data_IF_168365267039
#
_entry.id   IF_168365267039
#
_cell.length_a   1.000
_cell.length_b   1.000
_cell.length_c   1.000
_cell.angle_alpha   90.00
_cell.angle_beta   90.00
_cell.angle_gamma   90.00
#
_symmetry.space_group_name_H-M   'P 1'
#
loop_
_entity.id
_entity.type
_entity.pdbx_description
1 polymer ?
#
# COMPACT_ATOMS: atom_id res chain seq x y z
N UNK A 1 -17.74 4.09 -1.49
CA UNK A 1 -16.60 2.86 -1.90
C UNK A 1 -17.38 1.35 -0.82
N UNK A 2 -17.48 0.79 -0.06
CA UNK A 2 -17.51 0.11 0.83
C UNK A 2 -18.71 -1.17 -0.27
N UNK A 3 -19.92 -0.58 -0.52
CA UNK A 3 -20.47 -1.37 -1.41
C UNK A 3 -20.06 -1.81 -2.59
N UNK A 4 -19.35 -1.02 -3.87
CA UNK A 4 -18.83 -0.72 -5.16
C UNK A 4 -17.39 -2.13 -4.87
N UNK A 5 -16.83 -1.93 -3.73
CA UNK A 5 -15.44 -3.07 -3.31
C UNK A 5 -16.00 -4.30 -2.81
N UNK A 6 -16.49 -4.36 -2.10
CA UNK A 6 -17.07 -5.51 -1.33
C UNK A 6 -18.36 -5.59 -0.80
N UNK A 7 -19.17 -5.27 -1.86
CA UNK A 7 -20.76 -5.31 -1.53
C UNK A 7 -20.98 -7.03 -2.40
N UNK A 8 -22.33 -7.55 -2.41
CA UNK A 8 -22.20 -8.77 -3.46
C UNK A 8 -22.39 -8.20 -4.92
N UNK A 9 -22.24 -7.24 -5.33
CA UNK A 9 -21.70 -6.75 -6.43
C UNK A 9 -20.46 -5.64 -7.04
N UNK A 10 -19.81 -5.82 -5.40
CA UNK A 10 -18.55 -5.18 -5.54
C UNK A 10 -17.82 -5.67 -6.10
N UNK A 11 -16.33 -4.89 -6.79
CA UNK A 11 -15.66 -5.29 -7.59
C UNK A 11 -14.72 -6.52 -7.40
N UNK A 12 -13.79 -6.82 -6.31
CA UNK A 12 -13.26 -7.70 -5.34
C UNK A 12 -14.75 -8.83 -5.24
N UNK A 13 -15.65 -8.30 -4.72
CA UNK A 13 -16.83 -9.47 -4.78
C UNK A 13 -17.38 -10.07 -5.34
N UNK A 14 -17.09 -9.77 -6.77
CA UNK A 14 -16.80 -10.92 -7.63
C UNK A 14 -16.09 -11.19 -8.32
N UNK A 15 -14.76 -11.50 -7.81
CA UNK A 15 -13.54 -12.14 -8.03
C UNK A 15 -12.84 -10.94 -8.89
N UNK A 16 -13.04 -10.08 -9.03
CA UNK A 16 -12.43 -9.06 -10.24
C UNK A 16 -10.84 -8.92 -9.38
N UNK A 17 -9.87 -8.90 -10.03
CA UNK A 17 -8.75 -8.47 -9.30
C UNK A 17 -7.50 -6.73 -9.76
N UNK A 18 -7.48 -6.37 -9.06
CA UNK A 18 -7.08 -5.04 -9.60
C UNK A 18 -5.93 -5.60 -10.59
N UNK A 19 -4.62 -6.20 -10.28
CA UNK A 19 -3.70 -6.37 -11.32
C UNK A 19 -4.40 -6.64 -12.53
N UNK A 20 -5.56 -6.95 -13.23
CA UNK A 20 -6.03 -7.48 -14.38
C UNK A 20 -6.59 -6.35 -15.16
N UNK A 21 -6.24 -5.49 -14.48
CA UNK A 21 -6.57 -3.95 -14.94
C UNK A 21 -5.07 -2.98 -15.32
N UNK A 22 -4.36 -3.10 -14.61
CA UNK A 22 -3.05 -2.49 -14.46
C UNK A 22 -2.22 -3.62 -15.56
N UNK A 23 -1.36 -2.75 -16.30
CA UNK A 23 -0.39 -3.29 -16.81
C UNK A 23 1.03 -3.91 -16.28
N UNK A 24 0.80 -4.01 -14.87
CA UNK A 24 1.37 -3.78 -13.91
C UNK A 24 0.99 -4.94 -12.62
N UNK A 25 1.05 -6.24 -13.02
CA UNK A 25 0.94 -7.40 -11.82
C UNK A 25 2.65 -7.68 -12.01
N UNK A 26 3.59 -6.36 -12.21
CA UNK A 26 4.85 -6.25 -11.85
C UNK A 26 5.20 -6.00 -10.30
N UNK A 27 4.29 -5.63 -9.96
CA UNK A 27 4.17 -5.52 -8.21
C UNK A 27 5.09 -6.36 -7.57
N UNK A 28 4.32 -7.81 -7.76
CA UNK A 28 5.28 -9.00 -7.30
C UNK A 28 5.90 -9.54 -7.57
N UNK A 29 7.07 -9.07 -8.77
CA UNK A 29 8.65 -9.33 -9.47
C UNK A 29 9.41 -10.31 -8.31
N UNK A 30 10.13 -10.85 -9.29
CA UNK A 30 10.97 -12.32 -8.12
C UNK A 30 12.07 -10.89 -7.50
N UNK A 31 12.34 -9.84 -7.70
CA UNK A 31 13.13 -9.02 -6.96
C UNK A 31 12.46 -8.37 -6.18
N UNK A 32 11.04 -7.96 -5.86
CA UNK A 32 10.68 -7.53 -4.85
C UNK A 32 10.57 -8.37 -3.71
N UNK A 33 9.82 -9.92 -4.14
CA UNK A 33 9.85 -11.36 -3.26
C UNK A 33 11.01 -11.66 -2.32
N UNK A 34 11.95 -11.56 -2.89
CA UNK A 34 13.60 -11.69 -2.81
C UNK A 34 13.92 -10.60 -1.47
N UNK A 35 13.65 -9.30 -1.60
CA UNK A 35 13.63 -8.21 -0.75
C UNK A 35 12.41 -8.59 0.43
N UNK A 36 11.52 -8.58 0.60
CA UNK A 36 10.75 -9.55 1.55
C UNK A 36 11.20 -10.47 2.05
N UNK A 37 11.72 -11.47 1.21
CA UNK A 37 12.04 -12.77 1.66
C UNK A 37 13.43 -12.31 2.97
N UNK A 38 14.23 -11.76 2.79
CA UNK A 38 15.46 -11.30 2.96
C UNK A 38 15.24 -10.60 4.71
N UNK A 39 13.66 -9.53 4.58
CA UNK A 39 12.96 -9.39 5.79
C UNK A 39 12.40 -9.86 6.82
N UNK A 40 11.69 -11.26 5.98
CA UNK A 40 11.56 -12.45 6.79
C UNK A 40 12.82 -13.24 7.09
N UNK A 41 13.61 -13.21 7.05
CA UNK A 41 14.97 -14.03 7.27
C UNK A 41 15.33 -12.81 8.88
N UNK A 42 15.58 -11.72 8.95
CA UNK A 42 16.11 -11.07 9.74
C UNK A 42 14.99 -11.16 10.64
N UNK A 43 13.80 -11.26 10.67
CA UNK A 43 12.86 -11.41 11.61
C UNK A 43 12.45 -12.45 12.20
N UNK A 44 13.21 -13.63 11.17
CA UNK A 44 13.40 -14.98 12.01
C UNK A 44 14.81 -15.14 12.91
N UNK A 45 15.58 -14.26 12.65
CA UNK A 45 16.86 -14.53 13.30
C UNK A 45 16.78 -13.45 14.52
N UNK A 46 15.43 -12.06 14.74
CA UNK A 46 15.54 -11.13 15.70
C UNK A 46 14.84 -12.29 16.73
N UNK A 47 13.76 -13.11 16.45
CA UNK A 47 12.92 -13.52 17.32
C UNK A 47 13.45 -14.76 17.46
N UNK A 48 14.70 -15.02 17.19
CA UNK A 48 15.54 -16.60 17.65
C UNK A 48 15.62 -17.58 17.42
N UNK A 49 14.92 -17.65 15.52
CA UNK A 49 14.72 -18.76 14.81
C UNK A 49 13.60 -19.74 15.39
N UNK A 50 12.61 -19.00 15.42
CA UNK A 50 11.35 -20.35 15.97
C UNK A 50 11.45 -21.46 15.28
N UNK A 51 10.71 -22.41 15.79
CA UNK A 51 9.90 -23.71 15.33
C UNK A 51 9.39 -23.33 14.38
N UNK A 52 8.08 -22.35 14.21
CA UNK A 52 7.24 -22.39 13.02
C UNK A 52 7.68 -20.55 13.14
N UNK A 53 7.44 -20.28 11.44
CA UNK A 53 7.49 -18.88 11.62
C UNK A 53 6.40 -18.11 10.31
N UNK A 54 5.48 -16.89 11.16
CA UNK A 54 4.31 -16.90 9.76
C UNK A 54 4.55 -15.86 9.31
N UNK A 55 4.52 -16.00 7.60
CA UNK A 55 4.08 -14.87 7.13
C UNK A 55 2.75 -14.66 6.55
N UNK A 56 2.14 -13.03 7.06
CA UNK A 56 1.22 -12.75 6.47
C UNK A 56 0.88 -12.28 5.78
N UNK A 57 0.35 -12.25 4.29
CA UNK A 57 -0.22 -11.11 3.74
C UNK A 57 -1.59 -10.88 3.47
N UNK A 58 -1.42 -9.47 3.84
CA UNK A 58 -2.61 -8.81 3.42
C UNK A 58 -3.28 -8.05 2.30
N UNK A 59 -4.12 -8.40 2.02
CA UNK A 59 -4.51 -8.18 0.51
C UNK A 59 -3.70 -8.98 -0.81
N UNK A 60 -3.88 -10.56 -0.22
CA UNK A 60 -2.99 -11.41 -0.53
C UNK A 60 -3.27 -11.63 -2.29
N UNK A 61 -4.39 -11.46 -2.91
CA UNK A 61 -4.91 -10.77 -4.58
C UNK A 61 -5.10 -12.67 -4.84
N UNK A 62 -4.30 -12.93 -5.69
CA UNK A 62 -4.12 -14.39 -6.07
C UNK A 62 -2.74 -15.37 -5.40
N UNK A 63 -2.54 -14.69 -4.05
CA UNK A 63 -1.20 -15.27 -3.52
C UNK A 63 -0.13 -15.17 -4.10
N UNK A 64 0.36 -14.67 -4.95
CA UNK A 64 1.66 -14.40 -5.86
C UNK A 64 2.62 -14.28 -4.69
N UNK A 65 2.48 -12.99 -3.86
CA UNK A 65 3.98 -12.92 -2.70
C UNK A 65 4.63 -13.59 -1.92
N UNK A 66 2.62 -14.56 -1.37
CA UNK A 66 3.16 -15.36 0.04
C UNK A 66 3.94 -16.48 -0.82
N UNK A 67 3.96 -17.09 -2.41
CA UNK A 67 4.41 -18.02 -3.00
C UNK A 67 5.85 -17.41 -3.38
N UNK A 68 5.86 -16.34 -3.93
CA UNK A 68 7.02 -16.01 -4.32
C UNK A 68 8.19 -15.86 -3.26
N UNK A 69 7.55 -15.12 -2.26
CA UNK A 69 8.65 -15.49 -0.84
C UNK A 69 9.41 -16.25 -0.14
N UNK A 70 8.14 -17.44 -0.63
CA UNK A 70 8.42 -18.93 0.13
C UNK A 70 9.60 -19.53 -0.88
N UNK A 71 9.15 -19.00 -2.08
CA UNK A 71 10.39 -19.69 -2.94
C UNK A 71 11.69 -19.01 -2.92
N UNK A 72 11.89 -17.94 -2.45
CA UNK A 72 12.95 -17.35 -2.32
C UNK A 72 14.04 -17.06 -1.42
N UNK A 73 13.51 -17.90 -0.13
CA UNK A 73 13.95 -17.93 1.24
C UNK A 73 14.65 -18.96 0.92
N UNK A 74 15.88 -19.17 1.96
CA UNK A 74 16.60 -20.59 2.27
C UNK A 74 15.86 -22.09 2.96
N UNK A 75 15.95 -23.02 2.12
CA UNK A 75 15.36 -24.10 2.46
C UNK A 75 14.58 -24.31 3.82
N UNK A 76 15.88 -24.20 4.76
CA UNK A 76 15.44 -24.09 6.23
C UNK A 76 14.99 -23.39 6.79
N UNK A 77 14.82 -22.52 6.24
CA UNK A 77 13.82 -21.05 6.73
C UNK A 77 12.44 -21.44 5.98
N UNK A 78 12.33 -21.92 4.64
CA UNK A 78 10.86 -22.02 4.18
C UNK A 78 10.34 -23.45 4.43
N UNK A 79 11.05 -24.31 5.34
CA UNK A 79 10.73 -25.30 6.01
C UNK A 79 9.54 -25.12 7.15
N UNK A 80 10.13 -23.80 7.53
CA UNK A 80 9.35 -23.83 9.06
C UNK A 80 8.20 -22.02 8.65
N UNK A 81 8.68 -21.92 7.89
CA UNK A 81 7.10 -20.68 7.08
C UNK A 81 6.12 -21.29 7.36
N UNK A 82 5.15 -20.39 7.82
CA UNK A 82 3.58 -20.76 7.31
C UNK A 82 3.10 -19.76 7.15
N UNK A 83 2.49 -19.50 5.54
CA UNK A 83 1.74 -18.47 4.83
C UNK A 83 0.45 -18.10 5.57
N UNK A 84 -0.09 -17.35 5.57
CA UNK A 84 -1.12 -16.75 5.99
C UNK A 84 -1.58 -15.33 4.98
N UNK A 85 -2.20 -16.22 3.74
CA UNK A 85 -2.87 -15.40 2.98
C UNK A 85 -4.38 -14.34 3.20
N UNK A 86 -4.34 -13.39 3.18
CA UNK A 86 -5.50 -12.71 3.93
C UNK A 86 -6.14 -11.92 2.88
N UNK A 87 -7.55 -12.66 2.53
CA UNK A 87 -8.44 -12.01 1.91
C UNK A 87 -9.67 -12.10 1.49
N UNK A 88 -10.38 -11.12 1.03
CA UNK A 88 -11.72 -11.28 1.27
C UNK A 88 -12.22 -11.68 -0.33
N UNK A 89 -11.80 -11.75 -1.33
CA UNK A 89 -12.18 -12.85 -2.63
C UNK A 89 -11.79 -14.10 -2.12
N UNK A 90 -12.15 -14.68 -3.05
CA UNK A 90 -12.30 -16.16 -2.90
C UNK A 90 -10.36 -16.95 -3.11
N UNK A 91 -10.67 -17.89 -2.72
CA UNK A 91 -8.75 -18.84 -2.56
C UNK A 91 -8.77 -19.01 -4.23
N UNK A 92 -8.11 -18.50 -4.82
CA UNK A 92 -7.62 -18.77 -5.88
C UNK A 92 -7.65 -20.30 -6.34
N UNK A 93 -7.59 -21.03 -7.09
CA UNK A 93 -7.68 -22.50 -7.62
C UNK A 93 -6.11 -22.65 -7.97
N UNK A 94 -5.52 -23.81 -7.72
CA UNK A 94 -4.16 -24.58 -7.81
C UNK A 94 -3.44 -23.34 -7.06
N UNK A 95 -3.74 -22.65 -5.99
CA UNK A 95 -3.20 -22.51 -5.03
C UNK A 95 -2.38 -23.28 -3.41
N UNK A 96 -0.78 -23.23 -3.52
CA UNK A 96 -0.35 -24.15 -2.75
C UNK A 96 -1.18 -24.70 -1.47
N UNK A 97 -1.75 -25.86 -0.81
CA UNK A 97 -2.49 -26.16 0.08
C UNK A 97 -2.00 -25.95 1.51
N UNK A 98 -0.56 -25.83 1.37
CA UNK A 98 0.14 -25.36 2.51
C UNK A 98 -0.07 -23.84 2.68
N UNK A 99 -0.95 -22.64 2.19
CA UNK A 99 -1.23 -21.50 2.16
C UNK A 99 -2.32 -21.57 2.69
N UNK A 100 -2.28 -20.84 4.28
CA UNK A 100 -3.60 -20.84 5.09
C UNK A 100 -4.30 -19.74 4.24
N UNK A 101 -5.81 -19.66 3.40
CA UNK A 101 -6.34 -18.71 3.33
C UNK A 101 -7.80 -18.26 4.17
N UNK A 102 -8.12 -16.90 4.39
CA UNK A 102 -8.88 -16.32 5.28
C UNK A 102 -8.90 -14.92 5.35
N UNK A 103 -10.38 -14.19 5.26
CA UNK A 103 -10.96 -12.81 4.95
C UNK A 103 -10.75 -12.17 6.51
N UNK A 104 -9.82 -13.06 7.36
CA UNK A 104 -9.52 -12.05 8.68
C UNK A 104 -7.98 -12.55 9.08
N UNK A 105 -7.35 -11.54 9.63
CA UNK A 105 -5.82 -12.14 9.63
C UNK A 105 -6.00 -12.96 10.89
N UNK A 106 -4.89 -13.64 11.13
CA UNK A 106 -4.39 -14.58 11.79
C UNK A 106 -4.24 -14.18 13.29
N UNK A 107 -4.43 -14.76 14.58
CA UNK A 107 -4.13 -13.91 16.09
C UNK A 107 -3.20 -14.79 16.11
N UNK A 108 -2.03 -14.34 17.03
CA UNK A 108 -1.06 -14.58 17.85
C UNK A 108 -0.17 -14.99 16.79
N UNK A 109 -0.24 -14.16 15.94
CA UNK A 109 0.68 -14.77 14.50
C UNK A 109 2.55 -14.21 15.01
N UNK A 110 3.00 -15.17 14.82
CA UNK A 110 4.93 -14.63 15.26
C UNK A 110 5.37 -14.58 13.84
N UNK A 111 6.06 -13.15 13.79
CA UNK A 111 6.59 -13.10 12.20
C UNK A 111 6.63 -11.83 11.65
N UNK A 112 6.14 -11.95 10.21
CA UNK A 112 6.14 -10.44 9.29
C UNK A 112 5.31 -11.13 8.82
N UNK A 113 4.08 -9.91 8.86
CA UNK A 113 3.01 -9.42 8.28
C UNK A 113 3.06 -8.20 7.40
N UNK A 114 2.64 -8.72 6.57
CA UNK A 114 2.96 -7.78 5.10
C UNK A 114 2.12 -7.50 4.35
N UNK A 115 2.02 -5.59 4.15
CA UNK A 115 0.55 -5.44 2.89
C UNK A 115 1.10 -4.55 2.06
N UNK A 116 0.94 -5.04 0.79
CA UNK A 116 1.36 -4.35 -0.31
C UNK A 116 0.19 -4.01 -0.80
N UNK A 117 0.15 -2.70 -0.90
CA UNK A 117 -0.80 -1.82 -1.80
C UNK A 117 -2.75 -2.41 -1.26
N UNK A 118 -2.42 -2.48 -0.23
CA UNK A 118 -3.83 -2.67 0.91
C UNK A 118 -4.71 -1.66 1.35
N UNK A 119 -4.24 -0.55 2.05
CA UNK A 119 -4.92 0.13 2.50
C UNK A 119 -5.32 1.31 1.58
N UNK A 120 -5.18 1.32 0.31
CA UNK A 120 -5.67 1.91 -0.50
C UNK A 120 -6.85 1.94 -0.95
N UNK A 121 -7.33 0.66 -0.86
CA UNK A 121 -8.42 -0.45 -0.90
C UNK A 121 -9.18 -0.45 0.35
N UNK A 122 -8.65 -0.09 1.22
CA UNK A 122 -9.59 0.10 2.27
C UNK A 122 -10.60 0.95 2.78
N UNK A 123 -12.03 1.37 2.79
CA UNK A 123 -12.97 2.37 2.31
C UNK A 123 -12.73 2.65 3.23
N UNK A 124 -12.76 4.67 2.78
CA UNK A 124 -12.67 5.60 3.04
C UNK A 124 -14.02 6.72 3.06
N UNK A 125 -13.95 7.66 4.09
CA UNK A 125 -15.41 8.72 3.80
C UNK A 125 -14.21 10.00 3.08
N UNK A 126 -15.23 11.26 2.43
CA UNK A 126 -14.34 12.16 2.04
C UNK A 126 -15.43 13.38 2.66
N UNK A 127 -15.03 14.09 2.93
CA UNK A 127 -14.97 15.51 4.18
C UNK A 127 -14.66 16.83 2.67
N UNK A 128 -15.74 18.07 2.55
CA UNK A 128 -15.53 19.27 1.50
C UNK A 128 -16.13 20.38 2.95
N UNK A 129 -15.96 21.00 2.94
CA UNK A 129 -16.79 22.43 3.24
C UNK A 129 -18.19 23.22 2.20
N UNK A 130 -18.60 23.12 3.00
CA UNK A 130 -19.97 24.00 2.97
C UNK A 130 -20.14 25.91 2.30
N UNK A 131 -20.81 26.19 2.10
CA UNK A 131 -20.52 27.43 1.40
C UNK A 131 -20.37 28.37 2.47
N UNK A 132 -20.38 27.87 3.83
CA UNK A 132 -20.14 28.45 5.12
C UNK A 132 -18.70 28.12 5.97
N UNK A 133 -18.30 27.12 5.41
CA UNK A 133 -16.66 26.51 5.48
C UNK A 133 -16.42 25.55 6.62
N UNK A 134 -18.04 25.26 6.72
CA UNK A 134 -17.93 23.92 7.63
C UNK A 134 -17.81 22.99 6.93
N UNK A 135 -17.04 21.52 7.14
CA UNK A 135 -16.93 20.71 6.77
C UNK A 135 -17.73 19.72 6.73
N UNK A 136 -18.41 18.73 5.80
CA UNK A 136 -19.25 17.85 5.35
C UNK A 136 -18.74 17.07 4.97
N UNK A 137 -20.17 15.44 5.49
CA UNK A 137 -19.53 14.63 4.66
C UNK A 137 -20.02 14.65 3.14
N UNK A 138 -18.83 13.91 1.79
CA UNK A 138 -19.65 14.05 0.50
C UNK A 138 -20.03 12.56 0.12
N UNK A 139 -21.32 12.61 0.01
CA UNK A 139 -22.61 11.58 -0.36
C UNK A 139 -22.34 11.56 -1.83
N UNK A 140 -22.17 10.25 -2.05
CA UNK A 140 -21.91 9.83 -3.98
C UNK A 140 -23.03 9.38 -4.07
N UNK A 141 -24.02 9.14 -5.46
CA UNK A 141 -24.97 8.10 -5.96
C UNK A 141 -24.48 7.45 -6.24
N UNK A 142 -23.75 6.07 -6.43
CA UNK A 142 -23.64 5.01 -6.27
C UNK A 142 -23.83 4.12 -8.20
N UNK A 143 -24.84 4.85 -8.87
CA UNK A 143 -24.64 4.37 -9.88
C UNK A 143 -24.87 6.05 -10.86
N UNK A 144 -24.71 7.30 -10.71
CA UNK A 144 -24.59 8.30 -11.43
C UNK A 144 -22.67 8.64 -11.39
N UNK A 145 -22.95 8.72 -10.25
CA UNK A 145 -21.39 9.20 -9.17
C UNK A 145 -21.83 10.47 -8.91
N UNK A 146 -22.78 10.96 -9.05
CA UNK A 146 -23.23 12.44 -8.79
C UNK A 146 -22.99 12.48 -7.23
N UNK A 147 -22.34 13.66 -6.72
CA UNK A 147 -21.83 14.18 -5.81
C UNK A 147 -22.77 15.23 -5.08
N UNK A 148 -22.63 14.95 -4.02
CA UNK A 148 -23.61 16.12 -2.84
C UNK A 148 -22.76 16.04 -1.16
N UNK A 149 -23.14 17.35 -0.50
CA UNK A 149 -22.71 17.66 1.00
C UNK A 149 -23.90 16.85 1.64
N UNK A 150 -23.65 15.69 2.15
CA UNK A 150 -24.21 15.46 3.56
C UNK A 150 -24.65 16.00 4.80
N UNK A 151 -24.85 15.29 5.47
CA UNK A 151 -24.42 15.58 6.96
C UNK A 151 -23.42 16.23 7.97
N UNK A 152 -23.40 16.92 8.75
CA UNK A 152 -21.66 17.25 9.68
C UNK A 152 -20.95 16.02 9.80
N UNK A 153 -19.74 16.05 9.66
CA UNK A 153 -18.44 15.65 10.02
C UNK A 153 -19.57 14.72 11.60
N UNK A 154 -19.18 13.64 11.86
CA UNK A 154 -18.84 12.92 13.23
C UNK A 154 -17.99 13.51 14.11
N UNK A 155 -18.11 13.77 15.26
CA UNK A 155 -16.65 13.98 16.33
C UNK A 155 -15.20 13.72 16.51
N UNK A 156 -15.30 12.15 16.29
CA UNK A 156 -14.20 11.87 15.55
C UNK A 156 -13.56 11.83 14.15
N UNK A 157 -13.92 12.11 13.42
CA UNK A 157 -13.92 12.29 11.46
C UNK A 157 -13.34 13.56 12.07
N UNK A 158 -14.42 14.61 12.21
CA UNK A 158 -13.70 16.14 12.60
C UNK A 158 -12.49 16.30 13.47
N UNK A 159 -12.27 16.07 14.54
CA UNK A 159 -10.68 15.57 14.78
C UNK A 159 -9.87 15.07 14.03
N UNK A 160 -9.90 13.90 13.44
CA UNK A 160 -9.11 13.09 12.96
C UNK A 160 -8.73 13.87 11.59
N UNK A 161 -9.85 14.93 10.94
CA UNK A 161 -9.25 15.82 10.10
C UNK A 161 -8.67 17.24 10.54
N UNK A 162 -9.20 17.45 11.83
CA UNK A 162 -8.42 19.09 12.06
C UNK A 162 -6.45 18.22 12.48
N UNK A 163 -6.55 16.81 12.65
CA UNK A 163 -5.03 16.39 13.21
C UNK A 163 -3.88 16.22 11.78
N UNK A 164 -4.81 15.82 10.93
CA UNK A 164 -4.46 15.19 10.14
C UNK A 164 -4.35 16.16 8.53
N UNK A 165 -5.58 16.61 8.03
CA UNK A 165 -5.74 17.64 7.12
C UNK A 165 -5.34 18.60 7.50
N UNK A 166 -4.72 19.09 7.09
CA UNK A 166 -4.03 20.72 6.86
C UNK A 166 -5.10 21.38 5.56
N UNK A 167 -5.56 22.47 6.62
CA UNK A 167 -6.49 23.34 5.74
C UNK A 167 -5.61 24.18 4.86
N UNK A 168 -5.99 24.76 3.54
CA UNK A 168 -5.51 25.45 2.66
C UNK A 168 -4.91 26.87 3.40
N UNK A 169 -5.65 27.58 4.49
CA UNK A 169 -5.38 28.52 5.28
C UNK A 169 -4.11 28.72 6.53
N UNK A 170 -3.91 27.34 6.74
CA UNK A 170 -3.29 26.75 7.38
C UNK A 170 -1.47 26.88 7.08
N UNK A 171 -0.83 27.54 6.02
CA UNK A 171 0.32 27.39 5.18
C UNK A 171 0.88 29.08 4.28
N UNK A 172 1.60 29.17 4.87
CA UNK A 172 2.34 30.46 3.97
C UNK A 172 2.25 30.93 2.76
N UNK A 173 1.88 32.13 2.40
CA UNK A 173 1.89 31.93 0.36
C UNK A 173 3.26 31.45 -0.02
N UNK A 174 3.35 30.68 -0.95
CA UNK A 174 4.23 30.33 -1.20
C UNK A 174 4.50 28.44 -1.02
N UNK A 175 4.06 28.09 -0.44
CA UNK A 175 4.15 26.44 -0.15
C UNK A 175 3.89 25.55 -1.23
N UNK A 176 4.44 24.71 -1.31
CA UNK A 176 4.18 23.84 -2.73
C UNK A 176 2.93 23.31 -2.92
N UNK A 177 1.88 24.04 -2.40
CA UNK A 177 0.33 23.60 -2.63
C UNK A 177 -0.03 24.15 -3.71
N UNK A 178 1.36 24.38 -4.72
CA UNK A 178 0.82 25.10 -6.53
C UNK A 178 0.52 23.45 -7.04
N UNK A 179 -0.71 23.42 -7.68
CA UNK A 179 -1.24 22.28 -8.78
C UNK A 179 0.62 22.36 -9.47
N UNK A 180 0.88 21.12 -10.13
CA UNK A 180 1.67 20.88 -11.27
C UNK A 180 1.54 21.15 -12.32
N UNK A 181 2.22 22.26 -13.13
CA UNK A 181 1.80 23.05 -14.43
C UNK A 181 1.76 21.92 -15.23
N UNK A 182 1.97 20.72 -15.70
CA UNK A 182 2.46 19.46 -15.96
C UNK A 182 1.60 18.13 -16.16
N UNK A 183 0.69 18.42 -17.48
CA UNK A 183 -0.03 16.85 -17.68
C UNK A 183 1.04 15.97 -17.41
N UNK A 184 0.93 14.72 -16.60
CA UNK A 184 1.46 13.20 -16.88
C UNK A 184 1.97 12.72 -18.33
N UNK A 185 3.14 12.70 -18.22
CA UNK A 185 3.79 12.39 -19.53
C UNK A 185 4.07 10.81 -19.80
N UNK A 186 3.76 10.08 -18.20
CA UNK A 186 3.81 8.39 -18.03
C UNK A 186 3.35 7.83 -17.20
N UNK A 187 2.40 6.73 -17.71
CA UNK A 187 1.34 6.06 -17.00
C UNK A 187 1.14 5.51 -14.87
N UNK A 188 2.28 6.13 -14.87
CA UNK A 188 2.48 6.13 -13.08
C UNK A 188 2.95 7.57 -12.51
N UNK A 189 2.30 8.59 -13.16
CA UNK A 189 1.84 10.27 -12.25
C UNK A 189 0.50 9.77 -12.23
N UNK A 190 0.10 9.85 -11.21
CA UNK A 190 -1.51 9.78 -10.99
C UNK A 190 -2.19 11.26 -10.69
N UNK A 191 -2.68 11.72 -12.16
CA UNK A 191 -3.57 12.92 -12.38
C UNK A 191 -4.38 13.13 -11.34
N UNK A 192 -4.33 14.10 -10.13
CA UNK A 192 -4.60 15.16 -9.28
C UNK A 192 -5.98 15.35 -9.77
N UNK A 193 -6.81 15.17 -9.23
CA UNK A 193 -8.38 15.97 -10.26
C UNK A 193 -8.19 16.87 -10.41
N UNK A 194 -8.26 17.78 -11.43
CA UNK A 194 -8.52 18.64 -11.82
C UNK A 194 -9.09 19.94 -10.83
N UNK A 195 -7.83 20.81 -10.54
CA UNK A 195 -8.82 21.89 -9.64
C UNK A 195 -10.19 22.42 -9.34
N UNK A 196 -10.87 22.28 -10.69
CA UNK A 196 -11.76 23.07 -10.72
C UNK A 196 -13.17 22.37 -10.31
N UNK A 197 -13.22 21.31 -9.19
CA UNK A 197 -13.63 20.70 -8.31
C UNK A 197 -14.63 21.82 -7.33
N UNK A 198 -16.16 21.45 -7.71
CA UNK A 198 -17.16 22.09 -6.68
C UNK A 198 -17.20 22.94 -5.91
N UNK A 199 -15.79 22.38 -4.67
CA UNK A 199 -15.51 22.54 -3.37
C UNK A 199 -14.45 23.31 -3.35
N UNK A 200 -14.44 23.82 -2.35
CA UNK A 200 -12.66 24.65 -1.93
C UNK A 200 -11.69 23.73 -1.76
N UNK A 201 -12.44 23.00 -0.76
CA UNK A 201 -11.15 21.50 -0.26
C UNK A 201 -11.87 20.41 -0.44
N UNK A 202 -11.24 19.16 -0.64
CA UNK A 202 -11.38 17.82 -0.43
C UNK A 202 -10.26 17.00 0.13
N UNK A 203 -10.97 16.52 1.48
CA UNK A 203 -10.17 15.90 2.09
C UNK A 203 -10.33 14.20 2.50
N UNK A 204 -9.73 13.28 2.42
CA UNK A 204 -9.90 11.92 2.60
C UNK A 204 -9.93 11.73 4.01
N UNK A 205 -10.61 11.08 4.99
CA UNK A 205 -10.90 10.81 6.07
C UNK A 205 -10.42 9.47 6.23
N UNK A 206 -9.01 9.18 6.56
CA UNK A 206 -8.03 7.61 6.81
C UNK A 206 -9.18 6.66 7.86
N UNK A 207 -9.77 7.30 8.93
CA UNK A 207 -9.86 6.47 10.17
C UNK A 207 -10.19 5.21 10.21
N UNK A 208 -10.70 5.03 9.19
CA UNK A 208 -11.53 2.88 8.78
C UNK A 208 -10.18 2.46 8.64
N UNK A 209 -9.02 3.23 7.89
CA UNK A 209 -7.41 2.74 7.44
C UNK A 209 -6.66 2.57 8.62
N UNK A 210 -6.33 3.63 9.53
CA UNK A 210 -6.38 3.56 10.78
C UNK A 210 -6.68 2.12 11.85
N UNK A 211 -8.23 2.10 11.71
CA UNK A 211 -8.62 1.01 12.14
C UNK A 211 -8.13 -0.22 11.83
N UNK A 212 -8.25 -0.43 10.29
CA UNK A 212 -7.65 -1.55 9.32
C UNK A 212 -6.37 -2.01 9.52
N UNK A 213 -5.34 -1.40 9.87
CA UNK A 213 -3.98 -1.22 10.26
C UNK A 213 -3.62 -1.69 12.00
N UNK A 214 -4.52 -1.05 13.01
CA UNK A 214 -4.25 -1.01 14.03
C UNK A 214 -5.14 -3.05 14.08
N UNK A 215 -5.96 -2.81 13.59
CA UNK A 215 -6.82 -4.52 13.55
C UNK A 215 -5.54 -5.50 12.98
N UNK A 216 -4.75 -5.51 12.22
CA UNK A 216 -3.90 -6.60 11.31
C UNK A 216 -2.86 -6.48 12.27
N UNK A 217 -2.03 -5.03 12.81
CA UNK A 217 -0.93 -5.02 13.58
C UNK A 217 -1.41 -6.24 14.89
N UNK A 218 -2.33 -5.56 15.53
CA UNK A 218 -2.90 -6.66 17.06
C UNK A 218 -3.15 -7.68 17.01
N UNK A 219 -3.11 -8.37 15.66
CA UNK A 219 -3.34 -9.65 15.40
C UNK A 219 -1.75 -10.68 15.87
N UNK A 220 -1.31 -10.01 15.80
CA UNK A 220 0.52 -10.44 15.94
C UNK A 220 0.63 -10.19 17.26
N UNK A 221 1.38 -11.69 17.53
CA UNK A 221 2.09 -11.61 18.85
C UNK A 221 3.56 -11.17 18.93
N UNK A 222 4.39 -11.43 17.71
CA UNK A 222 5.70 -11.34 17.93
C UNK A 222 6.14 -10.99 16.07
N UNK A 223 7.04 -10.07 16.11
CA UNK A 223 7.38 -9.91 15.24
C UNK A 223 7.33 -8.74 14.66
N UNK A 224 6.69 -8.33 13.08
CA UNK A 224 7.02 -7.07 12.52
C UNK A 224 5.88 -7.07 11.55
N UNK A 225 5.41 -5.55 11.52
CA UNK A 225 4.43 -5.43 10.79
C UNK A 225 4.70 -4.30 9.32
N UNK A 226 4.59 -4.57 7.98
CA UNK A 226 4.94 -3.77 6.74
C UNK A 226 3.98 -3.36 6.04
N UNK A 227 3.59 -2.10 5.91
CA UNK A 227 2.69 -1.63 5.23
C UNK A 227 3.31 -0.71 4.31
N UNK A 228 3.30 -1.04 2.61
CA UNK A 228 3.93 -0.31 1.46
C UNK A 228 2.82 -0.08 0.34
N UNK A 229 2.46 0.93 0.60
CA UNK A 229 1.37 2.00 -0.18
C UNK A 229 1.35 3.50 -0.76
N UNK A 230 1.15 3.45 -2.14
CA UNK A 230 1.10 4.92 -2.16
C UNK A 230 0.15 5.94 -1.94
N UNK A 231 0.81 6.75 -1.07
CA UNK A 231 0.75 7.87 -0.19
C UNK A 231 1.20 9.23 -0.55
N UNK A 232 0.58 10.01 0.93
CA UNK A 232 1.05 10.91 1.46
C UNK A 232 1.57 11.39 2.86
N UNK A 233 2.61 12.32 3.13
CA UNK A 233 2.40 12.85 4.77
C UNK A 233 1.87 13.76 4.89
N UNK A 234 1.61 14.75 5.85
CA UNK A 234 1.02 16.06 5.92
C UNK A 234 1.20 17.23 5.22
N UNK A 235 2.63 17.23 4.91
CA UNK A 235 3.06 18.31 4.23
C UNK A 235 3.22 18.28 2.74
N UNK A 236 2.31 16.97 2.20
CA UNK A 236 2.52 16.78 1.00
C UNK A 236 1.00 16.04 0.64
N UNK A 237 -0.11 16.63 1.60
CA UNK A 237 -1.66 16.10 1.14
C UNK A 237 -1.82 17.07 0.06
N UNK A 238 -2.61 15.98 -1.01
CA UNK A 238 -3.29 16.85 -2.12
C UNK A 238 -4.52 17.76 -1.98
N UNK A 239 -4.82 19.22 -1.97
CA UNK A 239 -6.17 19.65 -1.33
C UNK A 239 -7.21 19.12 -2.31
N UNK A 240 -7.23 18.27 -3.12
CA UNK A 240 -8.19 18.08 -3.82
C UNK A 240 -8.68 16.66 -3.79
N UNK A 241 -7.61 15.96 -2.70
CA UNK A 241 -7.45 14.49 -2.64
C UNK A 241 -7.16 13.63 -3.80
N UNK A 242 -7.29 12.56 -3.81
CA UNK A 242 -6.65 11.13 -5.23
C UNK A 242 -7.62 10.16 -5.01
N UNK A 243 -8.93 10.32 -4.99
CA UNK A 243 -9.53 9.48 -5.11
C UNK A 243 -9.94 8.94 -6.30
N UNK A 244 -9.86 7.89 -6.95
CA UNK A 244 -9.85 7.68 -8.52
C UNK A 244 -10.60 6.50 -8.79
N UNK A 245 -10.98 5.91 -9.89
CA UNK A 245 -11.26 4.83 -10.31
C UNK A 245 -10.59 4.38 -11.32
N UNK A 246 -10.47 3.12 -11.67
CA UNK A 246 -9.92 2.16 -12.76
C UNK A 246 -10.53 1.22 -13.56
N UNK A 247 -10.21 1.68 -15.06
CA UNK A 247 -11.44 0.71 -15.81
C UNK A 247 -10.54 0.15 -16.70
N UNK A 248 -10.21 -1.18 -16.52
CA UNK A 248 -8.94 -1.68 -18.04
C UNK A 248 -7.53 -0.56 -17.73
N UNK A 249 -7.39 -0.44 -16.79
CA UNK A 249 -5.92 0.29 -17.07
C UNK A 249 -6.07 1.85 -17.37
N UNK A 250 -7.14 2.30 -17.64
CA UNK A 250 -7.34 3.91 -17.69
C UNK A 250 -8.24 4.08 -16.10
N UNK A 251 -7.84 5.54 -15.55
CA UNK A 251 -8.02 5.76 -15.06
C UNK A 251 -9.77 6.61 -15.22
N UNK A 252 -10.22 6.72 -14.52
CA UNK A 252 -11.98 7.52 -14.64
C UNK A 252 -12.59 7.76 -13.35
N UNK A 253 -13.49 8.13 -13.62
CA UNK A 253 -14.44 8.89 -12.10
C UNK A 253 -14.54 7.89 -11.34
N UNK A 254 -14.51 7.79 -10.09
CA UNK A 254 -14.48 6.93 -8.88
C UNK A 254 -15.99 6.03 -8.27
N UNK A 255 -16.99 5.83 -9.79
CA UNK A 255 -18.36 5.63 -9.29
C UNK A 255 -18.35 4.49 -8.91
N UNK A 256 -18.85 4.02 -7.51
CA UNK A 256 -18.84 2.98 -6.43
C UNK A 256 -19.85 1.63 -7.12
N UNK A 257 -19.95 1.93 -8.62
CA UNK A 257 -20.98 0.75 -9.11
C UNK A 257 -20.44 -0.82 -8.85
N UNK A 258 -19.41 -0.79 -8.95
CA UNK A 258 -18.16 -2.18 -8.33
C UNK A 258 -17.90 -2.83 -10.03
N UNK A 259 -18.04 -2.28 -11.17
CA UNK A 259 -17.40 -1.91 -12.29
C UNK A 259 -16.08 -1.20 -12.38
N UNK A 260 -16.04 -0.98 -11.34
CA UNK A 260 -14.20 0.07 -11.40
C UNK A 260 -13.67 -0.35 -10.18
N UNK A 261 -12.30 -0.26 -10.32
CA UNK A 261 -11.34 -0.32 -9.02
C UNK A 261 -11.36 1.04 -8.21
N UNK A 262 -12.20 0.69 -7.23
CA UNK A 262 -12.01 2.82 -6.87
C UNK A 262 -11.07 2.59 -5.50
N UNK A 263 -9.61 3.55 -5.51
CA UNK A 263 -8.79 3.54 -4.67
C UNK A 263 -8.68 5.25 -4.05
N UNK A 264 -7.40 5.24 -3.42
CA UNK A 264 -6.90 6.59 -2.70
C UNK A 264 -6.17 6.60 -2.34
N UNK A 265 -4.88 7.56 -1.92
CA UNK A 265 -3.51 7.55 -1.59
C UNK A 265 -3.51 7.16 -0.20
N UNK A 266 -3.21 6.84 0.18
CA UNK A 266 -3.11 6.59 2.33
C UNK A 266 -2.56 8.21 3.01
N UNK A 267 -3.10 8.43 3.44
CA UNK A 267 -2.39 9.03 4.56
C UNK A 267 -1.49 8.65 5.39
N UNK A 268 -0.11 8.43 5.16
CA UNK A 268 0.29 7.38 6.02
C UNK A 268 0.96 7.57 6.73
N UNK A 269 0.99 8.81 7.31
CA UNK A 269 1.85 9.34 8.91
C UNK A 269 0.33 9.27 9.79
N UNK A 270 -0.84 9.53 9.04
CA UNK A 270 -1.93 9.18 10.58
C UNK A 270 -1.88 7.59 10.56
N UNK A 271 -1.71 6.48 9.48
CA UNK A 271 -1.63 5.48 10.06
C UNK A 271 -0.41 5.15 10.98
N UNK A 272 0.43 5.38 11.08
CA UNK A 272 1.60 5.58 11.33
C UNK A 272 1.50 5.87 12.80
N UNK A 273 0.69 6.71 12.75
CA UNK A 273 0.51 7.24 14.41
C UNK A 273 -0.19 6.33 15.45
N UNK A 274 -1.01 5.53 14.76
CA UNK A 274 -1.99 4.66 15.63
C UNK A 274 -1.17 4.10 16.50
N UNK A 275 0.31 3.31 16.02
CA UNK A 275 0.88 2.31 16.83
C UNK A 275 2.28 2.71 16.47
N UNK A 276 2.63 4.20 16.36
CA UNK A 276 4.13 4.07 16.29
C UNK A 276 4.79 3.77 15.57
N UNK A 277 4.54 3.88 14.31
CA UNK A 277 5.51 3.40 13.53
C UNK A 277 6.46 4.34 13.00
N UNK A 278 7.27 3.52 12.01
CA UNK A 278 8.28 4.59 11.32
C UNK A 278 7.56 4.53 10.02
N UNK A 279 8.18 5.74 9.05
CA UNK A 279 8.09 5.95 7.65
C UNK A 279 9.18 6.09 6.68
N UNK A 280 9.28 5.43 5.81
CA UNK A 280 10.34 5.35 4.72
C UNK A 280 10.22 5.68 3.37
N UNK A 281 11.03 5.71 2.40
CA UNK A 281 10.29 5.27 1.10
C UNK A 281 10.54 4.19 0.99
N UNK A 282 10.17 3.04 -0.18
CA UNK A 282 9.94 1.46 -0.79
C UNK A 282 11.66 1.44 -1.53
N UNK A 283 12.30 2.90 -2.01
CA UNK A 283 13.31 2.82 -2.63
C UNK A 283 14.59 2.74 -1.81
N UNK A 284 14.42 3.26 -0.57
CA UNK A 284 15.14 3.44 0.47
C UNK A 284 14.92 1.84 1.51
N UNK A 285 13.92 1.34 1.57
CA UNK A 285 13.84 -0.02 2.52
C UNK A 285 14.48 -0.91 1.17
N UNK A 286 13.62 -1.38 0.30
CA UNK A 286 14.08 -2.04 -0.41
C UNK A 286 15.53 -1.82 -0.69
N UNK A 287 16.61 -1.16 -0.88
CA UNK A 287 18.04 -0.54 -0.87
C UNK A 287 18.21 -1.25 0.63
N UNK A 288 17.77 -1.26 1.43
CA UNK A 288 18.46 -1.54 2.69
C UNK A 288 18.54 -3.03 2.71
N UNK A 289 17.71 -3.66 2.43
CA UNK A 289 17.30 -5.29 1.91
C UNK A 289 18.09 -5.42 0.64
N UNK A 290 18.89 -5.10 0.52
CA UNK A 290 20.05 -5.14 -0.90
C UNK A 290 19.82 -5.32 -2.29
N UNK A 291 18.33 -5.02 -2.31
CA UNK A 291 17.65 -4.80 -3.88
C UNK A 291 18.51 -3.64 -4.76
N UNK A 292 18.98 -4.03 -6.00
CA UNK A 292 20.24 -3.20 -6.46
C UNK A 292 19.68 -3.24 -8.44
N UNK A 293 19.65 -1.91 -8.32
CA UNK A 293 19.02 -1.78 -10.14
C UNK A 293 20.92 -1.82 -10.62
N UNK A 294 21.99 -2.20 -10.37
CA UNK A 294 22.82 -2.21 -10.63
C UNK A 294 23.25 -3.08 -11.62
N UNK A 295 23.22 -2.86 -13.03
CA UNK A 295 23.94 -3.71 -14.27
C UNK A 295 24.28 -4.78 -14.03
N UNK A 296 24.77 -6.29 -14.30
CA UNK A 296 25.68 -7.21 -14.11
C UNK A 296 26.58 -6.55 -15.67
N UNK A 297 28.21 -7.38 -14.96
CA UNK A 297 28.80 -7.04 -15.70
C UNK A 297 29.29 -7.62 -17.09
N UNK A 298 29.15 -7.08 -18.00
CA UNK A 298 29.34 -6.90 -19.32
C UNK A 298 30.14 -8.22 -19.56
N UNK A 299 31.32 -8.89 -19.24
CA UNK A 299 31.60 -10.24 -19.20
C UNK A 299 31.29 -11.38 -19.08
N UNK A 300 30.43 -11.24 -18.29
CA UNK A 300 28.82 -12.26 -17.96
C UNK A 300 28.30 -12.46 -19.19
N UNK A 301 27.88 -11.79 -20.05
CA UNK A 301 27.24 -11.98 -21.30
C UNK A 301 28.35 -12.84 -22.40
N UNK A 302 29.35 -12.70 -22.17
CA UNK A 302 30.43 -14.04 -23.03
C UNK A 302 31.00 -15.41 -22.04
N UNK A 303 30.61 -15.43 -20.95
CA UNK A 303 30.69 -16.82 -20.46
C UNK A 303 29.46 -17.60 -19.87
N UNK A 304 28.18 -16.85 -19.39
CA UNK A 304 26.80 -17.34 -19.22
C UNK A 304 25.83 -15.96 -19.94
N UNK A 305 24.99 -15.78 -21.35
CA UNK A 305 24.60 -15.22 -21.81
C UNK A 305 23.11 -14.98 -21.41
N UNK A 306 22.40 -16.47 -20.88
CA UNK A 306 21.16 -17.02 -20.20
C UNK A 306 21.41 -16.16 -18.68
N UNK A 307 22.72 -16.20 -18.23
CA UNK A 307 22.69 -15.93 -16.54
C UNK A 307 23.11 -13.88 -16.66
N UNK A 308 22.97 -13.51 -18.26
CA UNK A 308 23.39 -12.26 -17.85
C UNK A 308 22.06 -11.75 -18.17
N UNK A 309 21.51 -12.42 -19.17
CA UNK A 309 19.74 -11.63 -19.30
C UNK A 309 18.93 -12.02 -17.84
N UNK A 310 19.28 -12.83 -17.35
CA UNK A 310 18.43 -13.03 -15.88
C UNK A 310 18.69 -11.92 -14.77
N UNK A 311 20.38 -11.84 -15.04
CA UNK A 311 20.52 -10.33 -14.12
C UNK A 311 20.27 -9.18 -14.68
N UNK A 312 19.89 -9.45 -15.79
CA UNK A 312 19.65 -7.79 -16.29
C UNK A 312 18.58 -7.46 -16.21
N UNK A 313 17.46 -8.49 -16.20
CA UNK A 313 16.58 -8.00 -15.93
C UNK A 313 15.62 -8.28 -14.51
N UNK A 314 16.37 -8.85 -13.84
CA UNK A 314 16.35 -8.51 -12.20
C UNK A 314 17.10 -6.94 -11.95
N UNK A 315 18.06 -6.37 -12.48
CA UNK A 315 18.09 -5.20 -12.66
C UNK A 315 17.39 -4.10 -13.17
N UNK A 316 16.91 -4.55 -14.33
CA UNK A 316 15.59 -3.56 -14.81
C UNK A 316 14.69 -3.24 -13.69
N UNK A 317 13.81 -4.32 -13.13
CA UNK A 317 12.95 -4.91 -11.87
C UNK A 317 13.23 -3.54 -10.67
N UNK A 318 14.45 -4.24 -10.30
CA UNK A 318 14.89 -3.28 -9.30
C UNK A 318 15.04 -1.64 -9.44
N UNK A 319 15.45 -1.23 -10.82
CA UNK A 319 15.51 -0.28 -11.10
C UNK A 319 14.18 0.27 -11.22
N UNK A 320 13.00 -0.08 -11.70
CA UNK A 320 11.79 0.39 -11.76
C UNK A 320 11.52 0.72 -10.27
N UNK A 321 11.27 -0.58 -8.99
CA UNK A 321 10.18 -0.73 -7.86
C UNK A 321 11.51 0.47 -6.97
N UNK A 322 12.63 0.78 -7.21
CA UNK A 322 13.29 1.76 -6.88
C UNK A 322 13.16 3.12 -7.38
N UNK A 323 12.53 3.24 -8.62
CA UNK A 323 12.58 4.76 -9.13
C UNK A 323 11.66 5.81 -8.51
N UNK A 324 12.34 6.84 -9.14
CA UNK A 324 11.73 8.49 -8.03
C UNK A 324 11.02 8.82 -9.16
N UNK A 325 9.90 9.60 -8.78
CA UNK A 325 8.55 9.40 -9.82
C UNK A 325 7.59 8.34 -10.12
N UNK A 326 7.99 7.37 -9.47
CA UNK A 326 7.02 5.84 -9.29
C UNK A 326 7.17 5.36 -8.51
N UNK A 327 7.32 3.78 -8.33
CA UNK A 327 6.84 2.99 -7.41
C UNK A 327 7.89 2.75 -5.87
N UNK A 328 9.40 3.54 -6.24
CA UNK A 328 9.93 3.66 -5.52
C UNK A 328 9.46 4.91 -4.28
N UNK A 329 8.88 5.71 -5.01
CA UNK A 329 8.05 7.04 -4.10
C UNK A 329 7.26 5.99 -3.33
N UNK A 330 6.87 5.33 -2.93
CA UNK A 330 5.83 4.74 -2.60
C UNK A 330 6.35 4.54 -1.15
N UNK A 331 5.08 4.90 0.09
CA UNK A 331 5.92 4.92 1.49
C UNK A 331 5.45 3.36 1.89
N UNK A 332 6.70 3.35 2.94
CA UNK A 332 7.00 1.99 3.48
C UNK A 332 6.85 2.06 5.41
N UNK A 333 5.85 1.82 5.79
CA UNK A 333 5.35 1.72 7.03
C UNK A 333 5.63 0.79 7.69
N UNK A 334 7.01 0.94 8.82
CA UNK A 334 7.32 -0.41 9.50
C UNK A 334 6.79 0.08 10.84
N UNK A 335 5.99 -1.00 11.38
CA UNK A 335 5.44 -1.03 13.14
C UNK A 335 5.83 -2.37 14.06
N UNK A 336 7.09 -2.33 14.49
CA UNK A 336 7.21 -3.15 15.36
C UNK A 336 6.17 -3.92 16.80
N UNK A 337 6.22 -5.30 16.35
CA UNK A 337 5.48 -5.45 17.78
C UNK A 337 5.93 -5.84 19.06
N UNK A 338 7.14 -5.62 19.12
CA UNK A 338 7.81 -5.92 20.41
C UNK A 338 9.02 -5.55 20.23
N UNK A 339 9.97 -4.92 21.20
CA UNK A 339 11.61 -4.19 21.13
C UNK A 339 12.22 -4.94 20.67
N UNK A 340 12.38 -5.75 20.24
CA UNK A 340 13.31 -7.09 19.87
C UNK A 340 13.09 -6.88 18.37
N UNK A 341 11.96 -6.60 17.89
CA UNK A 341 12.14 -6.63 16.10
C UNK A 341 11.86 -5.22 15.80
N UNK A 342 11.93 -4.13 16.16
CA UNK A 342 12.38 -2.36 15.98
C UNK A 342 13.68 -2.89 15.04
N UNK A 343 13.76 -2.07 14.04
CA UNK A 343 15.04 -2.08 12.97
C UNK A 343 15.78 -1.40 13.44
N UNK A 344 17.28 -1.37 13.58
CA UNK A 344 18.31 -0.85 14.20
C UNK A 344 18.22 0.29 13.42
N UNK A 345 18.22 1.61 14.58
CA UNK A 345 18.16 2.91 13.55
C UNK A 345 19.06 3.03 13.06
N UNK A 346 18.72 3.84 12.02
CA UNK A 346 20.32 4.00 10.46
C UNK A 346 21.53 4.82 11.59
N UNK A 347 22.71 4.71 10.64
CA UNK A 347 23.07 4.88 11.68
C UNK A 347 23.36 6.73 11.54
N UNK A 348 23.54 7.52 12.34
CA UNK A 348 23.69 9.23 12.66
C UNK A 348 24.76 9.34 12.16
N UNK A 349 24.69 9.74 10.84
CA UNK A 349 25.84 10.36 10.31
C UNK A 349 25.93 11.91 10.98
N UNK A 350 27.26 11.92 11.73
CA UNK A 350 27.88 12.69 12.05
C UNK A 350 28.60 13.63 11.07
#
# INVERSE_FOLDING_TARGET
MRAGLYGGRGFFGRGERAGAHFRTSVHVGAVFAAGVARLLEEVDVRLGRPEALDFVDMGAGGGELGTAVVAALPPEVAARVRVHAVDVAPRPEGLDDRVTWSAEPPRGARGLLFANEWLDNVPLDVAAPDPHGTPRYVEVDPETGEERLGEPLEPDDSAWLARWWPHPDDGEPGSPNGVPDRVPESPGELLVPPADGPFAWRAEIGRSRDAAWARAVDGMAAGLAVAADYGHTRTGRPRWGTLTGYRKGRQVAPIPDGSRDVTAHVAMDAVAGIRGGTLTTQREALRALGVSGTRPPLALAGQDPAGYVRALAAAGEAAELTARGGLGDFLWLTTAIDPQSAAPAPPTTE
#
